data_IF_195780139340
#
_entry.id   IF_195780139340
#
_cell.length_a   1.000
_cell.length_b   1.000
_cell.length_c   1.000
_cell.angle_alpha   90.00
_cell.angle_beta   90.00
_cell.angle_gamma   90.00
#
_symmetry.space_group_name_H-M   'P 1'
#
loop_
_entity.id
_entity.type
_entity.pdbx_description
1 polymer ?
#
# COMPACT_ATOMS: atom_id res chain seq x y z
N UNK A 1 9.34 -5.86 23.70
CA UNK A 1 9.01 -7.67 23.86
C UNK A 1 8.61 -7.84 22.03
N UNK A 2 9.93 -8.18 21.22
CA UNK A 2 9.28 -8.62 19.73
C UNK A 2 8.86 -9.97 20.20
N UNK A 3 7.20 -9.71 19.87
CA UNK A 3 6.61 -11.06 19.71
C UNK A 3 7.19 -11.73 18.26
N UNK A 4 7.61 -13.13 18.80
CA UNK A 4 8.32 -14.10 17.74
C UNK A 4 7.34 -13.95 16.82
N UNK A 5 7.36 -13.58 15.36
CA UNK A 5 6.53 -13.30 14.60
C UNK A 5 7.22 -14.71 14.05
N UNK A 6 5.67 -15.05 13.79
CA UNK A 6 5.67 -16.88 12.89
C UNK A 6 6.38 -16.66 11.59
N UNK A 7 6.91 -17.93 11.21
CA UNK A 7 7.76 -18.07 10.31
C UNK A 7 7.28 -18.32 9.05
N UNK A 8 6.51 -17.63 8.13
CA UNK A 8 5.62 -18.21 7.49
C UNK A 8 6.27 -19.63 5.78
N UNK A 9 5.61 -19.65 5.57
CA UNK A 9 5.91 -21.41 4.15
C UNK A 9 6.56 -20.81 3.17
N UNK A 10 7.66 -21.01 2.16
CA UNK A 10 8.62 -21.18 1.54
C UNK A 10 7.68 -21.09 0.23
N UNK A 11 6.52 -21.86 0.03
CA UNK A 11 5.83 -22.52 -1.19
C UNK A 11 4.48 -22.42 -0.64
N UNK A 12 3.71 -22.83 -1.43
CA UNK A 12 2.03 -22.90 -1.16
C UNK A 12 1.86 -24.10 -0.95
N UNK A 13 2.72 -25.34 -1.69
CA UNK A 13 2.18 -26.35 -1.18
C UNK A 13 2.80 -26.83 0.27
N UNK A 14 3.93 -25.75 1.13
CA UNK A 14 4.21 -25.97 2.10
C UNK A 14 3.48 -25.31 3.76
N UNK A 15 1.82 -24.46 3.08
CA UNK A 15 1.27 -24.13 3.95
C UNK A 15 0.56 -25.28 4.43
N UNK A 16 0.29 -25.57 5.86
CA UNK A 16 -0.07 -26.71 6.75
C UNK A 16 -1.41 -26.40 6.76
N UNK A 17 -2.49 -27.34 6.49
CA UNK A 17 -3.91 -27.13 6.69
C UNK A 17 -4.24 -26.48 7.72
N UNK A 18 -3.87 -26.42 8.93
CA UNK A 18 -4.04 -25.91 10.46
C UNK A 18 -3.86 -23.86 9.95
N UNK A 19 -2.82 -23.99 9.76
CA UNK A 19 -2.36 -22.38 9.16
C UNK A 19 -3.68 -22.12 7.99
N UNK A 20 -4.09 -23.04 6.91
CA UNK A 20 -4.70 -22.35 5.79
C UNK A 20 -6.35 -22.17 7.27
N UNK A 21 -6.40 -23.25 7.80
CA UNK A 21 -8.04 -23.27 8.56
C UNK A 21 -7.59 -21.73 9.89
N UNK A 22 -6.67 -21.76 9.72
CA UNK A 22 -6.68 -20.33 10.88
C UNK A 22 -6.81 -18.82 10.15
N UNK A 23 -5.80 -19.36 9.10
CA UNK A 23 -6.25 -17.84 7.93
C UNK A 23 -7.66 -17.73 7.45
N UNK A 24 -8.17 -18.71 6.94
CA UNK A 24 -9.25 -18.50 6.37
C UNK A 24 -10.67 -18.41 7.72
N UNK A 25 -10.53 -18.48 8.83
CA UNK A 25 -11.17 -18.69 9.96
C UNK A 25 -11.11 -16.85 10.35
N UNK A 26 -10.01 -15.95 9.70
CA UNK A 26 -9.45 -15.26 10.31
C UNK A 26 -8.67 -15.04 11.55
N UNK A 27 -8.40 -15.69 12.29
CA UNK A 27 -7.85 -16.14 13.76
C UNK A 27 -6.03 -15.30 13.73
N UNK A 28 -5.96 -15.31 12.39
CA UNK A 28 -4.23 -15.34 12.60
C UNK A 28 -3.97 -13.93 11.64
N UNK A 29 -3.02 -13.35 10.82
CA UNK A 29 -2.51 -12.85 9.70
C UNK A 29 -1.35 -13.87 9.29
N UNK A 30 -1.24 -13.48 8.43
CA UNK A 30 -0.39 -14.47 6.99
C UNK A 30 1.22 -13.82 7.75
N UNK A 31 2.19 -14.73 7.66
CA UNK A 31 3.44 -14.56 7.79
C UNK A 31 4.66 -14.08 6.80
N UNK A 32 3.90 -14.38 5.50
CA UNK A 32 4.51 -13.89 3.96
C UNK A 32 3.57 -13.74 2.64
N UNK A 33 4.01 -13.33 1.95
CA UNK A 33 3.04 -12.98 0.65
C UNK A 33 2.87 -14.55 -0.06
N UNK A 34 3.51 -15.72 0.44
CA UNK A 34 3.01 -17.29 0.25
C UNK A 34 1.69 -17.42 0.78
N UNK A 35 2.01 -17.34 2.48
CA UNK A 35 0.14 -17.57 2.92
C UNK A 35 -0.94 -16.66 2.51
N UNK A 36 -0.05 -15.21 2.58
CA UNK A 36 -1.22 -14.09 2.05
C UNK A 36 -1.79 -14.78 0.68
N UNK A 37 -1.13 -14.76 -0.16
CA UNK A 37 -1.81 -15.60 -1.57
C UNK A 37 -2.62 -17.14 -1.64
N UNK A 38 -2.61 -17.41 -0.71
CA UNK A 38 -3.22 -19.29 0.19
C UNK A 38 -4.61 -18.60 0.45
N UNK A 39 -4.96 -17.44 0.62
CA UNK A 39 -6.18 -17.21 1.99
C UNK A 39 -7.35 -17.35 0.80
N UNK A 40 -8.29 -18.35 1.42
CA UNK A 40 -9.37 -18.05 0.62
C UNK A 40 -10.39 -17.40 1.02
N UNK A 41 -10.54 -16.30 0.46
CA UNK A 41 -11.38 -15.01 0.47
C UNK A 41 -13.19 -15.35 0.93
N UNK A 42 -13.37 -16.54 -0.16
CA UNK A 42 -14.79 -16.73 0.51
C UNK A 42 -15.25 -17.96 1.52
N UNK A 43 -14.09 -18.32 1.47
CA UNK A 43 -14.59 -18.87 3.32
C UNK A 43 -14.08 -17.76 4.40
N UNK A 44 -12.60 -16.90 3.95
CA UNK A 44 -12.62 -16.17 5.42
C UNK A 44 -14.39 -14.63 5.17
N UNK A 45 -15.17 -14.97 4.12
CA UNK A 45 -15.97 -13.93 4.37
C UNK A 45 -17.37 -14.03 4.88
N UNK A 46 -17.64 -15.88 4.72
CA UNK A 46 -18.25 -16.47 5.45
C UNK A 46 -18.19 -16.80 6.89
N UNK A 47 -16.67 -16.83 7.58
CA UNK A 47 -16.40 -16.87 8.94
C UNK A 47 -16.23 -15.24 10.04
N UNK A 48 -15.63 -14.07 9.19
CA UNK A 48 -15.78 -12.75 9.90
C UNK A 48 -16.90 -12.17 9.25
N UNK A 49 -17.79 -12.02 8.46
CA UNK A 49 -18.23 -11.10 7.96
C UNK A 49 -20.02 -11.67 8.28
N UNK A 50 -20.71 -10.41 9.02
CA UNK A 50 -22.02 -10.63 9.40
C UNK A 50 -22.87 -11.17 8.14
N UNK A 51 -23.49 -11.90 8.62
CA UNK A 51 -24.37 -13.07 7.06
C UNK A 51 -24.97 -11.55 6.26
N UNK A 52 -25.30 -10.63 6.59
CA UNK A 52 -26.28 -9.36 6.03
C UNK A 52 -24.88 -8.90 4.45
N UNK A 53 -23.79 -9.48 4.81
CA UNK A 53 -22.70 -9.07 3.76
C UNK A 53 -22.25 -9.95 3.26
N UNK A 54 -22.26 -11.40 3.06
CA UNK A 54 -21.70 -12.15 2.94
C UNK A 54 -21.91 -12.51 1.25
N UNK A 55 -23.33 -12.35 0.87
CA UNK A 55 -24.11 -12.87 -0.36
C UNK A 55 -23.31 -11.71 -1.24
N UNK A 56 -23.76 -10.76 -1.43
CA UNK A 56 -22.96 -9.34 -2.12
C UNK A 56 -21.67 -9.75 -2.21
N UNK A 57 -20.89 -10.05 -1.04
CA UNK A 57 -19.11 -9.91 -1.35
C UNK A 57 -18.52 -11.30 -2.05
N UNK A 58 -19.52 -12.17 -1.94
CA UNK A 58 -19.14 -13.68 -2.69
C UNK A 58 -19.65 -13.33 -3.85
N UNK A 59 -21.33 -13.00 -4.06
CA UNK A 59 -21.42 -12.83 -5.62
C UNK A 59 -20.32 -11.83 -6.31
N UNK A 60 -20.12 -10.98 -5.74
CA UNK A 60 -18.62 -10.35 -6.50
C UNK A 60 -17.35 -10.37 -6.15
N UNK A 61 -16.96 -11.96 -6.20
CA UNK A 61 -15.69 -12.23 -6.25
C UNK A 61 -16.02 -13.30 -7.72
N UNK A 62 -17.08 -14.01 -8.23
CA UNK A 62 -17.27 -14.90 -8.61
C UNK A 62 -17.78 -14.30 -10.16
N UNK A 63 -18.26 -13.23 -9.92
CA UNK A 63 -18.24 -12.14 -11.71
C UNK A 63 -16.87 -11.42 -11.42
N UNK A 64 -15.77 -11.94 -11.14
CA UNK A 64 -14.57 -11.41 -11.28
C UNK A 64 -13.85 -12.01 -12.78
N UNK A 65 -13.81 -11.26 -14.05
CA UNK A 65 -12.86 -12.18 -15.10
C UNK A 65 -11.32 -12.77 -14.50
N UNK A 66 -10.91 -11.98 -13.48
CA UNK A 66 -9.98 -12.53 -12.98
C UNK A 66 -9.68 -12.76 -11.70
N UNK A 67 -9.45 -13.87 -10.51
CA UNK A 67 -9.77 -13.63 -9.38
C UNK A 67 -8.83 -14.01 -8.74
N UNK A 68 -7.49 -12.88 -9.10
CA UNK A 68 -6.40 -12.56 -8.20
C UNK A 68 -7.02 -11.99 -6.59
N UNK A 69 -5.98 -12.41 -5.58
CA UNK A 69 -6.33 -11.69 -4.42
C UNK A 69 -6.18 -10.46 -4.39
N UNK A 70 -5.44 -9.70 -5.48
CA UNK A 70 -5.59 -8.33 -5.02
C UNK A 70 -7.45 -7.47 -5.65
N UNK A 71 -7.76 -8.44 -6.84
CA UNK A 71 -8.94 -8.26 -7.34
C UNK A 71 -10.15 -8.39 -6.55
N UNK A 72 -10.32 -9.69 -5.50
CA UNK A 72 -10.83 -9.79 -4.80
C UNK A 72 -10.86 -8.55 -3.53
N UNK A 73 -9.68 -8.30 -3.03
CA UNK A 73 -9.37 -7.75 -1.97
C UNK A 73 -10.40 -6.47 -2.50
N UNK A 74 -10.22 -5.70 -3.37
CA UNK A 74 -10.76 -4.58 -4.15
C UNK A 74 -12.15 -4.94 -4.74
N UNK A 75 -12.58 -5.86 -5.05
CA UNK A 75 -14.05 -6.32 -4.91
C UNK A 75 -14.92 -6.19 -3.56
N UNK A 76 -14.23 -6.76 -2.79
CA UNK A 76 -14.91 -6.96 -1.46
C UNK A 76 -14.97 -5.85 -0.82
N UNK A 77 -13.87 -4.74 -0.88
CA UNK A 77 -13.94 -3.37 0.07
C UNK A 77 -15.34 -2.68 -1.39
N UNK A 78 -14.99 -2.38 -2.54
CA UNK A 78 -16.35 -1.76 -3.28
C UNK A 78 -17.64 -2.15 -2.80
N UNK A 79 -17.83 -3.58 -2.65
CA UNK A 79 -19.29 -3.58 -1.99
C UNK A 79 -19.56 -3.85 -0.49
N UNK A 80 -18.13 -3.81 0.10
CA UNK A 80 -18.66 -3.27 1.77
C UNK A 80 -18.84 -1.76 1.67
N UNK A 81 -18.05 -0.94 0.64
CA UNK A 81 -18.57 0.48 1.06
C UNK A 81 -19.65 0.72 0.40
N UNK A 82 -20.79 0.26 -0.03
CA UNK A 82 -21.94 0.67 -0.95
C UNK A 82 -22.69 -0.04 -0.23
N UNK A 83 -22.60 -1.27 0.65
CA UNK A 83 -23.85 -2.10 1.42
C UNK A 83 -23.52 -1.44 3.10
N UNK A 84 -22.92 -0.83 3.34
CA UNK A 84 -22.46 -0.55 4.54
C UNK A 84 -23.22 0.46 5.12
N UNK A 85 -23.26 1.88 3.87
CA UNK A 85 -23.90 3.06 3.95
C UNK A 85 -25.17 2.57 3.54
N UNK A 86 -25.98 1.74 2.55
CA UNK A 86 -27.31 1.49 2.14
C UNK A 86 -27.81 1.30 3.73
N UNK A 87 -26.82 0.08 4.50
CA UNK A 87 -27.72 -0.02 5.52
C UNK A 87 -27.44 0.80 6.68
N UNK A 88 -26.73 1.60 6.99
CA UNK A 88 -26.16 2.90 7.62
C UNK A 88 -25.59 2.09 8.63
N UNK A 89 -24.39 1.56 8.33
CA UNK A 89 -23.97 0.63 9.68
C UNK A 89 -22.18 1.47 9.62
N UNK A 90 -22.79 2.07 10.86
CA UNK A 90 -21.32 2.68 11.13
C UNK A 90 -20.44 1.87 12.56
N UNK A 91 -20.17 0.94 12.06
CA UNK A 91 -19.90 -0.36 13.18
C UNK A 91 -18.73 -0.93 12.41
N UNK A 92 -19.34 -1.26 10.85
CA UNK A 92 -18.58 -2.86 10.11
C UNK A 92 -17.05 -2.05 10.33
N UNK A 93 -16.63 -1.06 9.56
CA UNK A 93 -15.53 -0.51 9.46
C UNK A 93 -14.19 -0.31 10.58
N UNK A 94 -15.12 0.28 11.89
CA UNK A 94 -14.22 0.03 13.07
C UNK A 94 -13.80 -1.20 13.32
N UNK A 95 -15.04 -2.26 13.20
CA UNK A 95 -14.56 -3.66 13.20
C UNK A 95 -13.25 -4.48 12.45
N UNK A 96 -13.50 -3.84 11.10
CA UNK A 96 -12.53 -4.38 9.84
C UNK A 96 -11.16 -3.67 10.16
N UNK A 97 -11.50 -2.84 10.57
CA UNK A 97 -10.12 -1.52 10.20
C UNK A 97 -8.92 -2.34 11.59
N UNK A 98 -9.25 -3.01 12.69
CA UNK A 98 -8.85 -3.14 13.77
C UNK A 98 -8.97 -4.74 13.62
N UNK A 99 -9.41 -5.48 12.70
CA UNK A 99 -9.51 -7.04 12.73
C UNK A 99 -8.15 -8.17 12.84
N UNK A 100 -7.69 -8.89 13.23
CA UNK A 100 -6.40 -9.67 13.17
C UNK A 100 -6.12 -10.00 11.61
N UNK A 101 -7.28 -10.57 10.89
CA UNK A 101 -6.78 -11.31 9.84
C UNK A 101 -6.33 -9.77 8.99
N UNK A 102 -5.20 -9.69 8.43
CA UNK A 102 -4.69 -8.78 7.59
C UNK A 102 -5.47 -8.35 5.94
N UNK A 103 -6.16 -9.57 5.67
CA UNK A 103 -7.08 -9.60 4.41
C UNK A 103 -8.40 -8.81 5.01
N UNK A 104 -8.77 -9.46 5.93
CA UNK A 104 -9.63 -8.17 6.70
C UNK A 104 -9.60 -6.57 6.48
N UNK A 105 -8.26 -6.76 7.09
CA UNK A 105 -7.76 -5.05 7.34
C UNK A 105 -7.70 -4.41 5.98
N UNK A 106 -7.39 -5.05 4.76
CA UNK A 106 -6.97 -4.97 3.37
C UNK A 106 -8.40 -4.68 2.57
N UNK A 107 -9.73 -5.00 3.69
CA UNK A 107 -10.82 -5.06 2.64
C UNK A 107 -11.04 -3.62 3.45
N UNK A 108 -10.44 -3.52 4.38
CA UNK A 108 -11.57 -1.65 5.09
C UNK A 108 -10.64 -0.87 4.40
N UNK A 109 -9.54 -1.08 4.02
CA UNK A 109 -8.77 0.02 3.18
C UNK A 109 -9.30 0.08 2.00
N UNK A 110 -9.78 -0.75 0.98
CA UNK A 110 -10.38 -0.43 0.35
C UNK A 110 -11.59 0.20 -0.12
N UNK A 111 -12.41 -0.47 1.79
CA UNK A 111 -13.83 1.03 1.73
C UNK A 111 -13.32 2.42 2.44
N UNK A 112 -11.94 2.85 2.08
CA UNK A 112 -11.90 3.93 2.47
C UNK A 112 -11.38 4.25 0.58
N UNK A 113 -10.84 3.96 0.01
CA UNK A 113 -10.46 3.96 -1.81
C UNK A 113 -11.73 4.00 -2.61
N UNK A 114 -12.58 3.44 -2.07
CA UNK A 114 -14.05 3.39 -3.00
C UNK A 114 -14.54 4.09 -2.76
N UNK A 115 -14.88 5.04 -1.71
CA UNK A 115 -15.88 5.70 -1.07
C UNK A 115 -15.27 6.96 -1.61
N UNK A 116 -16.57 7.56 -2.71
CA UNK A 116 -16.49 8.40 -3.50
C UNK A 116 -16.81 10.00 -3.50
N UNK A 117 -17.94 9.52 -2.06
CA UNK A 117 -18.51 10.60 -1.23
C UNK A 117 -17.26 11.29 -0.37
N UNK A 118 -16.53 11.05 0.26
CA UNK A 118 -15.53 11.88 1.08
C UNK A 118 -14.15 12.27 -0.12
N UNK A 119 -13.58 13.17 0.05
CA UNK A 119 -12.47 13.91 -0.15
C UNK A 119 -11.20 13.30 0.00
N UNK A 120 -10.59 13.74 -0.91
CA UNK A 120 -8.89 12.98 -0.63
C UNK A 120 -8.35 13.53 0.43
N UNK A 121 -8.73 14.39 1.27
CA UNK A 121 -7.88 14.65 3.00
C UNK A 121 -8.26 14.04 3.77
N UNK A 122 -9.56 13.97 3.19
CA UNK A 122 -10.26 12.66 4.49
C UNK A 122 -10.24 11.23 4.06
N UNK A 123 -10.23 10.85 3.07
CA UNK A 123 -9.32 9.69 2.60
C UNK A 123 -7.79 9.07 3.23
N UNK A 124 -6.82 10.24 3.32
CA UNK A 124 -5.81 10.26 3.43
C UNK A 124 -5.94 10.07 5.12
N UNK A 125 -6.51 11.01 5.50
CA UNK A 125 -6.70 10.74 7.07
C UNK A 125 -7.32 9.68 7.66
N UNK A 126 -7.77 8.65 6.98
CA UNK A 126 -8.87 7.66 6.85
C UNK A 126 -7.68 5.92 7.02
N UNK A 127 -6.78 6.44 5.72
CA UNK A 127 -5.70 5.62 5.01
C UNK A 127 -4.52 5.37 6.17
N UNK A 128 -4.68 6.47 6.84
CA UNK A 128 -3.11 6.68 7.80
C UNK A 128 -2.90 5.46 8.61
N UNK A 129 -3.74 5.10 9.25
CA UNK A 129 -3.24 4.16 10.10
C UNK A 129 -2.78 2.39 9.77
N UNK A 130 -3.68 2.30 8.19
CA UNK A 130 -3.19 1.22 7.15
C UNK A 130 -2.00 1.36 6.81
N UNK A 131 -1.30 2.67 6.61
CA UNK A 131 -0.20 2.95 5.78
C UNK A 131 0.93 2.97 7.12
N UNK A 132 0.47 2.89 8.21
CA UNK A 132 1.40 2.63 9.84
C UNK A 132 1.45 0.98 9.88
N UNK A 133 0.47 0.39 9.01
CA UNK A 133 0.35 -1.14 9.73
C UNK A 133 1.32 -2.08 9.84
N UNK A 134 1.35 -3.26 10.76
CA UNK A 134 2.83 -3.52 11.35
C UNK A 134 2.72 -4.86 10.03
N UNK A 135 1.41 -5.34 9.29
CA UNK A 135 1.18 -6.35 8.11
C UNK A 135 1.92 -5.48 7.18
N UNK A 136 2.62 -6.20 6.43
CA UNK A 136 3.15 -6.30 4.70
C UNK A 136 2.31 -5.33 4.17
N UNK A 137 1.38 -6.60 3.84
CA UNK A 137 0.38 -6.60 3.07
C UNK A 137 -0.82 -5.48 2.94
N UNK A 138 -1.12 -5.14 4.25
CA UNK A 138 -1.97 -4.02 4.74
C UNK A 138 -1.52 -2.76 4.31
N UNK A 139 0.27 -2.98 4.35
CA UNK A 139 0.77 -1.64 3.77
C UNK A 139 1.32 -1.13 2.19
N UNK A 140 1.14 -2.38 1.36
CA UNK A 140 0.81 -2.45 0.01
C UNK A 140 -0.43 -1.82 -0.67
N UNK A 141 -1.58 -2.46 0.08
CA UNK A 141 -2.99 -2.68 -0.38
C UNK A 141 -3.23 -1.16 0.33
N UNK A 142 -2.96 -0.18 1.32
CA UNK A 142 -3.05 1.09 1.68
C UNK A 142 -2.77 2.02 1.14
N UNK A 143 -1.90 2.25 0.23
CA UNK A 143 -1.37 3.38 -0.97
C UNK A 143 -2.06 2.87 -2.29
N UNK A 144 -2.32 1.31 -2.69
CA UNK A 144 -2.86 0.92 -3.81
C UNK A 144 -4.57 1.59 -4.04
N UNK A 145 -4.77 1.49 -2.64
CA UNK A 145 -6.58 1.76 -2.70
C UNK A 145 -6.86 3.67 -2.41
N UNK A 146 -6.11 4.34 -2.50
CA UNK A 146 -6.20 5.84 -2.72
C UNK A 146 -5.20 6.14 -3.55
N UNK A 147 -4.56 5.55 -4.35
CA UNK A 147 -3.54 5.84 -5.27
C UNK A 147 -4.66 7.05 -6.62
N UNK A 148 -5.82 6.40 -7.03
CA UNK A 148 -5.96 6.79 -8.06
C UNK A 148 -6.55 8.72 -7.61
N UNK A 149 -7.26 8.60 -6.85
CA UNK A 149 -7.63 9.61 -5.99
C UNK A 149 -6.50 10.49 -6.11
N UNK A 150 -5.10 10.05 -5.50
CA UNK A 150 -4.12 11.19 -5.33
C UNK A 150 -3.46 11.54 -6.78
N UNK A 151 -3.49 10.49 -7.83
CA UNK A 151 -3.20 10.89 -9.01
C UNK A 151 -3.93 11.91 -9.68
N UNK A 152 -5.19 12.25 -9.18
CA UNK A 152 -6.31 12.76 -9.89
C UNK A 152 -5.98 14.43 -9.32
N UNK A 153 -5.88 14.13 -7.83
CA UNK A 153 -5.34 15.62 -7.16
C UNK A 153 -3.98 15.71 -6.31
N UNK A 154 -3.35 15.58 -7.08
CA UNK A 154 -1.42 15.62 -7.11
C UNK A 154 -1.50 17.17 -5.97
N UNK A 155 -2.10 18.32 -6.77
CA UNK A 155 -2.13 19.59 -5.89
C UNK A 155 -2.31 19.24 -4.13
N UNK A 156 -3.45 18.83 -3.75
CA UNK A 156 -3.77 18.19 -2.59
C UNK A 156 -3.01 17.39 -1.88
N UNK A 157 -2.58 16.21 -2.52
CA UNK A 157 -1.67 14.99 -2.41
C UNK A 157 -0.44 15.48 -1.42
N UNK A 158 0.12 16.46 -2.54
CA UNK A 158 1.90 16.42 -2.06
C UNK A 158 2.22 17.07 -0.84
N UNK A 159 1.31 18.66 -0.59
CA UNK A 159 1.34 18.81 0.60
C UNK A 159 1.23 18.18 1.73
N UNK A 160 0.49 17.18 1.91
CA UNK A 160 0.03 16.18 2.90
C UNK A 160 0.88 15.01 3.05
N UNK A 161 1.44 14.89 1.94
CA UNK A 161 2.50 13.63 1.96
C UNK A 161 3.47 14.12 2.35
N UNK A 162 4.01 15.46 1.91
CA UNK A 162 5.26 16.24 2.34
C UNK A 162 5.43 16.32 4.06
N UNK A 163 3.85 16.25 4.61
CA UNK A 163 4.23 16.58 5.85
C UNK A 163 4.55 14.92 6.88
N UNK A 164 4.11 13.87 6.06
CA UNK A 164 3.47 12.83 6.25
C UNK A 164 5.36 12.19 6.28
N UNK A 165 6.21 12.29 4.96
CA UNK A 165 7.14 12.60 5.01
C UNK A 165 8.63 12.67 6.12
N UNK A 166 7.98 13.43 7.25
CA UNK A 166 8.45 13.81 8.31
C UNK A 166 8.15 12.46 9.76
N UNK A 167 7.26 12.06 9.26
CA UNK A 167 6.53 11.23 10.57
C UNK A 167 7.61 10.35 11.13
N UNK A 168 7.70 10.03 12.69
CA UNK A 168 8.47 9.26 13.28
C UNK A 168 8.25 8.27 12.97
N UNK A 169 7.21 7.51 12.27
CA UNK A 169 6.84 6.05 11.59
C UNK A 169 7.32 5.71 10.40
N UNK A 170 8.51 5.10 10.04
CA UNK A 170 8.75 4.72 8.84
C UNK A 170 8.37 4.14 7.63
N UNK A 171 6.90 3.64 8.20
CA UNK A 171 5.87 3.21 7.01
C UNK A 171 5.23 4.02 6.63
N UNK A 172 4.96 5.09 7.48
CA UNK A 172 3.67 6.44 7.26
C UNK A 172 4.91 7.65 6.05
N UNK A 173 6.17 7.23 6.48
CA UNK A 173 7.23 7.99 5.54
C UNK A 173 7.76 7.03 4.18
N UNK A 174 7.81 5.93 4.74
CA UNK A 174 7.14 5.11 2.86
C UNK A 174 6.16 5.23 2.13
N UNK A 175 5.22 5.47 2.71
CA UNK A 175 3.68 5.59 1.93
C UNK A 175 4.22 6.65 0.91
N UNK A 176 4.68 7.82 1.54
CA UNK A 176 4.44 8.80 0.86
C UNK A 176 5.25 9.40 0.05
N UNK A 177 6.28 8.07 -0.02
CA UNK A 177 7.27 8.17 -1.59
C UNK A 177 6.22 7.08 -2.25
N UNK A 178 6.08 5.96 -1.93
CA UNK A 178 5.63 5.15 -2.62
C UNK A 178 4.22 5.03 -3.49
N UNK A 179 3.41 5.81 -2.65
CA UNK A 179 1.70 6.08 -3.21
C UNK A 179 2.05 7.09 -4.57
N UNK A 180 2.80 7.99 -4.74
CA UNK A 180 3.54 9.16 -6.04
C UNK A 180 4.09 8.50 -7.15
N UNK A 181 5.15 6.93 -7.00
CA UNK A 181 5.64 6.32 -8.21
C UNK A 181 5.54 6.78 -9.28
N UNK A 182 6.30 7.09 -10.04
CA UNK A 182 5.63 8.30 -11.40
C UNK A 182 5.46 6.38 -12.48
N UNK A 183 6.40 5.51 -12.60
CA UNK A 183 6.09 4.39 -13.41
C UNK A 183 6.31 2.97 -12.72
N UNK A 184 5.29 2.86 -11.66
CA UNK A 184 5.45 1.59 -10.96
C UNK A 184 4.94 0.37 -11.34
N UNK A 185 5.73 -0.78 -11.36
CA UNK A 185 5.14 -1.98 -12.26
C UNK A 185 3.48 -2.59 -12.35
N UNK A 186 2.90 -2.00 -10.60
CA UNK A 186 2.18 -2.78 -9.70
C UNK A 186 0.81 -2.16 -9.69
N UNK A 187 1.19 -0.79 -10.51
CA UNK A 187 0.10 0.22 -10.53
C UNK A 187 -0.18 1.64 -11.88
N UNK A 188 -1.74 2.18 -11.90
CA UNK A 188 -1.10 2.74 -13.17
C UNK A 188 -0.34 3.92 -13.06
N UNK A 189 0.40 4.25 -14.03
CA UNK A 189 1.63 5.16 -13.90
C UNK A 189 0.60 6.42 -14.25
N UNK A 190 1.87 7.49 -12.97
CA UNK A 190 0.93 8.72 -13.12
C UNK A 190 1.87 10.07 -14.08
N UNK A 191 1.10 10.09 -14.86
CA UNK A 191 1.35 10.98 -16.02
C UNK A 191 2.47 12.25 -15.73
N UNK A 192 1.48 12.96 -14.71
CA UNK A 192 2.39 14.19 -14.08
C UNK A 192 3.30 13.91 -13.48
N UNK A 193 3.86 13.11 -13.12
CA UNK A 193 4.79 13.25 -12.22
C UNK A 193 5.96 12.09 -12.98
N UNK A 194 5.70 11.37 -14.24
CA UNK A 194 6.81 11.12 -15.71
C UNK A 194 7.12 12.46 -15.91
N UNK A 195 6.14 13.59 -16.28
CA UNK A 195 6.33 14.71 -16.81
C UNK A 195 7.32 15.76 -16.26
N UNK A 196 6.99 15.97 -15.03
CA UNK A 196 7.12 16.76 -13.73
C UNK A 196 7.99 16.37 -12.82
N UNK A 197 8.75 15.50 -12.35
CA UNK A 197 9.43 14.74 -11.11
C UNK A 197 9.28 15.76 -10.33
N UNK A 198 9.39 16.89 -10.24
CA UNK A 198 10.21 18.07 -9.54
C UNK A 198 8.87 18.91 -8.46
N UNK A 199 7.70 17.67 -8.77
CA UNK A 199 6.52 17.97 -7.84
C UNK A 199 6.78 17.27 -6.96
N UNK A 200 7.33 16.14 -6.47
CA UNK A 200 7.41 15.18 -5.74
C UNK A 200 8.96 16.11 -4.96
N UNK A 201 9.73 16.55 -5.45
CA UNK A 201 10.96 16.90 -4.76
C UNK A 201 10.73 17.48 -3.00
N UNK A 202 9.72 18.01 -3.05
CA UNK A 202 9.15 18.07 -1.39
C UNK A 202 9.65 17.06 -0.48
N UNK A 203 9.08 16.29 -0.81
CA UNK A 203 9.17 14.95 -0.38
C UNK A 203 10.13 14.11 -0.38
N UNK A 204 10.86 13.72 -1.40
CA UNK A 204 12.00 13.59 -1.45
C UNK A 204 13.18 13.95 -1.28
N UNK A 205 13.64 14.99 -0.72
CA UNK A 205 14.69 15.89 -0.23
C UNK A 205 14.13 15.69 1.68
N UNK A 206 12.89 15.59 1.81
CA UNK A 206 12.86 14.89 3.20
C UNK A 206 13.35 13.54 3.26
N UNK A 207 13.36 12.47 2.50
CA UNK A 207 13.86 11.11 2.24
C UNK A 207 15.38 11.15 1.99
N UNK A 208 15.64 11.37 1.75
CA UNK A 208 17.38 11.25 1.02
C UNK A 208 18.38 10.94 1.86
N UNK A 209 18.04 10.79 2.95
CA UNK A 209 19.33 10.02 3.88
C UNK A 209 18.54 9.40 5.36
N UNK A 210 17.06 8.61 4.72
CA UNK A 210 16.35 8.17 5.93
C UNK A 210 17.07 6.87 6.00
N UNK A 211 16.96 6.66 7.49
CA UNK A 211 17.32 5.84 8.12
C UNK A 211 16.94 3.99 7.94
N UNK A 212 15.74 4.89 7.58
CA UNK A 212 14.97 2.82 7.50
C UNK A 212 15.44 2.17 5.73
N UNK A 213 15.89 1.70 5.93
CA UNK A 213 16.12 0.34 4.63
C UNK A 213 14.93 0.36 3.91
N UNK A 214 14.32 0.01 4.09
CA UNK A 214 12.09 0.38 3.78
C UNK A 214 12.03 1.59 2.80
N UNK A 215 12.13 2.73 3.41
CA UNK A 215 12.11 4.20 3.23
C UNK A 215 13.09 4.58 1.69
N UNK A 216 14.42 3.79 1.96
CA UNK A 216 15.63 3.72 0.81
C UNK A 216 15.37 3.66 -0.02
N UNK A 217 14.51 2.43 -0.11
CA UNK A 217 14.52 1.32 -0.92
C UNK A 217 13.19 1.92 -2.04
N UNK A 218 11.94 2.39 -1.13
CA UNK A 218 11.00 3.08 -1.77
C UNK A 218 11.41 4.37 -2.45
N UNK A 219 12.11 4.80 -1.82
CA UNK A 219 12.68 6.55 -2.21
C UNK A 219 13.82 6.24 -3.77
N UNK A 220 14.24 4.88 -3.82
CA UNK A 220 15.44 4.65 -4.59
C UNK A 220 14.03 4.07 -6.21
N UNK A 221 13.21 3.45 -5.58
CA UNK A 221 12.55 2.71 -6.92
C UNK A 221 11.95 4.25 -7.62
N UNK A 222 11.34 5.27 -6.70
CA UNK A 222 10.62 6.13 -6.94
C UNK A 222 11.84 7.02 -8.37
N UNK A 223 12.90 7.30 -7.81
CA UNK A 223 13.91 7.63 -8.59
C UNK A 223 14.75 7.35 -10.00
N UNK A 224 14.58 5.50 -9.61
CA UNK A 224 14.46 4.55 -10.79
C UNK A 224 13.46 4.47 -12.07
N UNK A 225 12.16 4.96 -11.29
CA UNK A 225 10.70 5.03 -12.21
C UNK A 225 11.00 6.64 -13.12
N UNK A 226 11.28 7.42 -12.26
CA UNK A 226 11.41 8.93 -12.84
C UNK A 226 12.78 8.90 -13.77
N UNK A 227 13.80 8.07 -13.85
CA UNK A 227 14.65 7.87 -14.58
C UNK A 227 14.41 7.39 -15.97
N UNK A 228 13.53 6.65 -16.01
CA UNK A 228 12.82 5.92 -17.54
C UNK A 228 12.18 7.31 -18.48
N UNK A 229 12.08 8.23 -17.80
CA UNK A 229 11.12 9.28 -18.69
C UNK A 229 12.12 10.58 -18.60
N UNK A 230 13.02 10.75 -17.11
CA UNK A 230 13.71 12.06 -17.28
C UNK A 230 15.02 12.20 -16.78
N UNK A 231 15.78 10.56 -17.09
CA UNK A 231 16.99 10.73 -17.06
C UNK A 231 18.39 11.61 -16.22
N UNK A 232 17.92 12.78 -17.14
CA UNK A 232 18.92 14.08 -16.55
C UNK A 232 18.61 14.68 -15.46
N UNK A 233 17.16 14.61 -15.12
CA UNK A 233 16.72 15.17 -14.42
C UNK A 233 17.36 14.19 -12.54
N UNK A 234 17.21 13.13 -12.82
CA UNK A 234 17.66 12.16 -11.83
C UNK A 234 19.46 11.77 -11.75
N UNK A 235 19.91 12.23 -12.42
CA UNK A 235 21.36 12.47 -12.61
C UNK A 235 21.90 13.32 -11.76
N UNK A 236 21.33 15.42 -12.25
CA UNK A 236 21.14 15.85 -11.36
C UNK A 236 20.97 15.78 -10.25
N UNK A 237 20.10 15.34 -9.59
CA UNK A 237 19.51 15.18 -8.41
C UNK A 237 20.36 14.17 -7.41
N UNK A 238 20.57 12.95 -8.10
CA UNK A 238 21.70 12.40 -7.53
C UNK A 238 22.88 12.77 -7.05
N UNK A 239 23.50 13.74 -8.13
CA UNK A 239 25.22 14.72 -7.95
C UNK A 239 25.09 15.41 -7.13
N UNK A 240 23.56 15.58 -6.95
CA UNK A 240 23.35 17.18 -5.82
C UNK A 240 23.21 16.77 -4.32
N UNK A 241 22.53 15.38 -4.43
CA UNK A 241 22.43 14.88 -3.04
C UNK A 241 23.96 14.35 -2.18
N UNK A 242 24.74 13.59 -3.09
CA UNK A 242 25.68 13.08 -3.31
C UNK A 242 26.79 14.26 -2.56
N UNK A 243 27.47 15.40 -2.81
CA UNK A 243 27.49 16.62 -2.02
C UNK A 243 26.80 17.10 -0.78
N UNK A 244 25.68 17.38 -0.92
CA UNK A 244 24.67 17.64 0.11
C UNK A 244 24.58 16.79 1.06
N UNK A 245 24.51 15.67 0.95
CA UNK A 245 24.12 14.68 2.18
C UNK A 245 24.90 13.49 1.57
N UNK A 246 26.46 13.00 2.39
CA UNK A 246 27.40 12.61 2.17
C UNK A 246 27.15 11.14 3.26
N UNK A 247 26.13 10.74 3.22
CA UNK A 247 25.75 9.73 4.59
C UNK A 247 25.72 8.17 3.78
N UNK A 248 25.41 7.29 4.27
CA UNK A 248 25.81 6.09 3.97
C UNK A 248 24.60 5.77 2.88
N UNK A 249 22.93 6.39 3.74
CA UNK A 249 21.73 6.33 3.56
C UNK A 249 21.85 6.62 2.41
N UNK A 250 22.19 8.14 1.90
CA UNK A 250 21.81 8.49 0.95
C UNK A 250 23.19 8.06 -0.89
N UNK A 251 24.44 7.47 -0.38
CA UNK A 251 25.01 7.00 -1.33
C UNK A 251 24.16 5.35 -1.35
N UNK A 252 23.47 5.10 -0.47
CA UNK A 252 22.61 3.73 -1.67
C UNK A 252 21.72 3.75 -2.24
N UNK A 253 20.74 5.06 -1.62
CA UNK A 253 19.45 5.60 -2.07
C UNK A 253 20.17 5.65 -3.51
N UNK A 254 20.87 6.59 -4.23
CA UNK A 254 21.65 7.01 -5.19
C UNK A 254 22.32 5.92 -6.10
N UNK A 255 22.94 5.07 -5.39
CA UNK A 255 23.90 3.61 -6.06
C UNK A 255 21.93 2.82 -6.68
N UNK A 256 21.27 2.53 -6.04
CA UNK A 256 19.87 2.13 -6.37
C UNK A 256 19.34 2.99 -7.49
N UNK A 257 19.12 4.14 -7.28
CA UNK A 257 18.72 4.57 -7.81
C UNK A 257 18.96 4.99 -9.66
N UNK A 258 20.34 4.88 -10.03
CA UNK A 258 21.20 4.64 -11.03
C UNK A 258 20.71 3.62 -11.74
N UNK A 259 20.55 2.64 -10.87
CA UNK A 259 20.60 1.34 -11.71
C UNK A 259 20.41 0.95 -12.55
N UNK A 260 19.54 1.40 -13.62
CA UNK A 260 19.19 1.11 -14.77
C UNK A 260 19.62 2.19 -15.97
N UNK A 261 20.29 3.44 -15.51
CA UNK A 261 21.26 4.05 -16.33
C UNK A 261 22.34 3.42 -16.23
N UNK A 262 22.94 2.74 -15.83
CA UNK A 262 24.24 2.09 -15.87
C UNK A 262 24.30 1.03 -16.47
N UNK A 263 23.06 0.78 -17.07
CA UNK A 263 23.69 -0.39 -18.44
C UNK A 263 23.57 0.35 -19.71
#
# INVERSE_FOLDING_TARGET
MEENKRKGAKSQKDVSDSILEQLNNGLIESANLTEWLCIDHISLIKNVLPTAYQEDCINSIEDLKSKSVMSMIKSIGDVLCISSKQKNDKKLFDQLKTHKSDSVRCWAAYIIGSDKEISLYKKLELIQPFAADSHFGVREISWMAVREDIDENLDIAIPILQVWSKSDNPNIRRFSSESIRPNGIWCRKIDKLKANPEIALPILQNLKSDISKYVQDSVANWLNDASKTKPEFVTALCRKWGQESPTKETDYIIRRALRSLKK
#
